data_IF_233226239801
#
_entry.id   IF_233226239801
#
_cell.length_a   1.000
_cell.length_b   1.000
_cell.length_c   1.000
_cell.angle_alpha   90.00
_cell.angle_beta   90.00
_cell.angle_gamma   90.00
#
_symmetry.space_group_name_H-M   'P 1'
#
loop_
_entity.id
_entity.type
_entity.pdbx_description
1 polymer ?
#
# COMPACT_ATOMS: atom_id res chain seq x y z
N UNK A 1 -0.60 9.39 0.80
CA UNK A 1 0.55 9.82 1.47
C UNK A 1 1.73 10.54 0.52
N UNK A 2 2.16 11.71 0.72
CA UNK A 2 3.00 12.51 -0.21
C UNK A 2 4.18 13.32 0.71
N UNK A 3 4.93 13.41 -0.59
CA UNK A 3 6.14 14.02 -0.23
C UNK A 3 7.50 14.20 -1.34
N UNK A 4 7.50 15.72 -1.70
CA UNK A 4 8.00 16.14 -3.01
C UNK A 4 7.62 15.65 -4.14
N UNK A 5 6.00 15.63 -4.39
CA UNK A 5 5.47 14.81 -5.41
C UNK A 5 4.60 15.79 -6.61
N UNK A 6 4.57 16.95 -6.73
CA UNK A 6 4.59 18.13 -7.74
C UNK A 6 4.21 17.46 -8.98
N UNK A 7 4.91 17.06 -9.22
CA UNK A 7 4.85 16.25 -10.60
C UNK A 7 3.47 15.28 -10.76
N UNK A 8 3.08 15.26 -9.90
CA UNK A 8 2.06 13.77 -9.46
C UNK A 8 0.97 14.03 -8.95
N UNK A 9 0.86 14.64 -7.78
CA UNK A 9 -0.22 14.52 -6.41
C UNK A 9 -1.13 15.34 -7.20
N UNK A 10 -1.37 16.41 -8.69
CA UNK A 10 -2.67 16.64 -8.82
C UNK A 10 -3.33 15.36 -9.81
N UNK A 11 -2.64 14.68 -10.20
CA UNK A 11 -3.40 13.60 -11.22
C UNK A 11 -3.98 12.13 -10.12
N UNK A 12 -2.76 12.11 -8.95
CA UNK A 12 -3.35 11.33 -7.86
C UNK A 12 -4.68 11.85 -7.58
N UNK A 13 -4.90 13.21 -7.41
CA UNK A 13 -6.08 13.53 -6.27
C UNK A 13 -7.20 13.92 -7.31
N UNK A 14 -7.01 13.75 -8.79
CA UNK A 14 -8.02 13.89 -9.89
C UNK A 14 -8.70 12.73 -9.95
N UNK A 15 -7.59 11.35 -9.94
CA UNK A 15 -8.04 9.63 -9.38
C UNK A 15 -8.88 9.15 -8.21
N UNK A 16 -9.03 9.86 -7.41
CA UNK A 16 -9.56 10.18 -6.19
C UNK A 16 -10.72 10.53 -6.06
N UNK A 17 -11.05 12.07 -6.64
CA UNK A 17 -12.04 13.19 -7.02
C UNK A 17 -12.88 12.41 -7.71
N UNK A 18 -12.52 11.65 -9.08
CA UNK A 18 -13.31 11.15 -10.07
C UNK A 18 -14.08 10.06 -9.83
N UNK A 19 -13.87 9.79 -8.43
CA UNK A 19 -14.38 8.26 -8.01
C UNK A 19 -15.99 8.62 -7.94
N UNK A 20 -16.80 7.52 -8.58
CA UNK A 20 -18.71 7.52 -8.50
C UNK A 20 -19.11 6.68 -7.36
N UNK A 21 -19.53 6.85 -6.42
CA UNK A 21 -20.08 6.30 -4.84
C UNK A 21 -21.34 6.86 -4.93
N UNK A 22 -21.92 6.26 -4.17
CA UNK A 22 -23.43 6.41 -3.75
C UNK A 22 -22.91 6.16 -2.40
N UNK A 23 -22.21 6.38 -1.48
CA UNK A 23 -21.76 6.60 -0.36
C UNK A 23 -20.11 8.03 -0.10
N UNK A 24 -20.65 8.45 0.73
CA UNK A 24 -19.77 9.88 1.25
C UNK A 24 -17.86 9.27 1.15
N UNK A 25 -16.92 9.85 0.86
CA UNK A 25 -15.56 9.54 0.90
C UNK A 25 -14.88 10.93 1.68
N UNK A 26 -14.51 11.21 2.54
CA UNK A 26 -13.15 11.59 3.05
C UNK A 26 -11.75 11.67 2.45
N UNK A 27 -11.49 12.62 1.87
CA UNK A 27 -9.84 12.20 1.71
C UNK A 27 -8.69 12.73 2.57
N UNK A 28 -8.15 11.53 3.35
CA UNK A 28 -7.33 12.77 4.14
C UNK A 28 -6.07 12.83 3.32
N UNK A 29 -5.25 13.83 3.24
CA UNK A 29 -4.10 13.70 2.56
C UNK A 29 -2.85 14.20 3.58
N UNK A 30 -2.01 13.38 4.02
CA UNK A 30 -0.61 13.53 4.86
C UNK A 30 0.76 13.90 3.70
N UNK A 31 0.82 15.54 3.64
CA UNK A 31 2.03 16.04 3.41
C UNK A 31 3.45 15.45 4.80
N UNK A 32 4.25 14.97 4.08
CA UNK A 32 5.38 14.86 5.20
C UNK A 32 6.67 15.83 4.84
N UNK A 33 6.15 17.40 4.80
CA UNK A 33 7.29 18.47 5.04
C UNK A 33 7.55 18.66 3.42
N UNK A 34 6.86 18.02 2.32
CA UNK A 34 7.50 18.82 1.11
C UNK A 34 7.90 19.94 1.18
N UNK A 35 9.11 20.44 0.57
CA UNK A 35 9.86 21.59 -0.04
C UNK A 35 9.81 22.29 -1.70
N UNK A 36 9.00 21.09 -2.01
CA UNK A 36 8.56 21.02 -3.84
C UNK A 36 7.15 22.26 -3.79
N UNK A 37 6.64 22.24 -4.71
CA UNK A 37 5.23 22.62 -5.34
C UNK A 37 3.95 22.02 -4.54
N UNK A 38 4.31 20.66 -3.46
CA UNK A 38 3.07 19.50 -3.58
C UNK A 38 2.43 20.42 -2.53
N UNK A 39 3.01 21.37 -1.54
CA UNK A 39 1.73 21.62 -0.54
C UNK A 39 1.11 22.44 -1.09
N UNK A 40 1.22 23.88 -2.21
CA UNK A 40 0.65 24.69 -3.07
C UNK A 40 -0.17 24.15 -3.79
N UNK A 41 -0.01 22.65 -4.15
CA UNK A 41 -1.01 22.42 -5.23
C UNK A 41 -2.26 21.48 -4.52
N UNK A 42 -1.52 21.24 -3.17
CA UNK A 42 -2.91 20.56 -2.19
C UNK A 42 -3.60 21.72 -1.20
N UNK A 43 -2.92 22.86 -1.30
CA UNK A 43 -3.88 23.73 -0.94
C UNK A 43 -5.50 24.14 -1.25
N UNK A 44 -4.76 24.16 -3.17
CA UNK A 44 -5.52 24.76 -3.86
C UNK A 44 -7.04 23.43 -3.81
N UNK A 45 -6.50 22.28 -4.36
CA UNK A 45 -7.63 21.41 -3.92
C UNK A 45 -8.39 21.57 -2.46
N UNK A 46 -7.53 21.46 -1.33
CA UNK A 46 -8.08 21.78 -0.28
C UNK A 46 -9.38 23.05 -0.42
N UNK A 47 -9.05 23.74 -1.12
CA UNK A 47 -9.55 24.71 -1.14
C UNK A 47 -11.10 24.99 -1.86
N UNK A 48 -11.24 23.98 -3.05
CA UNK A 48 -11.76 23.52 -4.11
C UNK A 48 -12.96 22.85 -3.53
N UNK A 49 -12.42 22.02 -2.48
CA UNK A 49 -13.27 20.77 -1.70
C UNK A 49 -13.33 20.53 -0.39
N UNK A 50 -13.39 21.78 0.28
CA UNK A 50 -13.63 21.72 2.16
C UNK A 50 -13.77 20.70 2.47
N UNK A 51 -15.23 20.28 2.07
CA UNK A 51 -16.04 19.36 2.88
C UNK A 51 -15.34 17.38 2.79
N UNK A 52 -15.08 17.46 1.55
CA UNK A 52 -13.83 16.13 1.13
C UNK A 52 -12.80 16.02 1.84
N UNK A 53 -11.96 16.70 1.13
CA UNK A 53 -10.56 16.83 1.80
C UNK A 53 -10.22 17.77 3.20
N UNK A 54 -9.38 16.46 3.84
CA UNK A 54 -8.43 17.89 5.39
C UNK A 54 -7.13 16.99 4.92
N UNK A 55 -6.16 17.71 5.99
CA UNK A 55 -4.88 17.56 5.29
C UNK A 55 -3.53 17.93 6.60
N UNK A 56 -3.11 16.70 6.81
CA UNK A 56 -2.19 16.98 8.17
C UNK A 56 -0.68 17.54 6.87
N UNK A 57 -0.36 18.63 7.28
CA UNK A 57 1.33 18.91 6.94
C UNK A 57 2.20 19.34 8.00
N UNK A 58 2.85 18.37 7.91
CA UNK A 58 4.51 18.12 8.57
C UNK A 58 5.01 18.96 8.26
N UNK A 59 5.98 19.78 9.51
CA UNK A 59 7.07 21.00 9.47
C UNK A 59 7.97 20.40 9.17
N UNK A 60 8.34 18.96 9.15
CA UNK A 60 9.69 18.24 9.37
C UNK A 60 9.14 16.90 8.76
N UNK A 61 9.95 16.72 8.04
CA UNK A 61 9.64 15.29 7.42
C UNK A 61 9.88 14.03 8.65
N UNK A 62 8.84 13.50 9.00
CA UNK A 62 8.56 12.66 9.70
C UNK A 62 9.07 11.20 9.74
N UNK A 63 9.31 10.54 8.07
CA UNK A 63 9.82 9.74 7.95
C UNK A 63 11.56 9.20 7.84
N UNK A 64 11.93 10.66 7.53
CA UNK A 64 13.36 10.83 8.00
C UNK A 64 13.77 10.80 9.77
N UNK A 65 12.95 11.24 10.37
CA UNK A 65 13.04 11.23 10.89
C UNK A 65 12.74 9.71 12.28
N UNK A 66 12.48 8.61 11.67
CA UNK A 66 12.03 7.13 11.63
C UNK A 66 11.22 7.23 12.08
N UNK A 67 10.12 8.04 12.05
CA UNK A 67 8.48 8.33 12.48
C UNK A 67 7.90 6.94 11.22
N UNK A 68 6.81 5.85 11.40
CA UNK A 68 5.92 6.02 10.22
C UNK A 68 4.95 6.81 10.00
N UNK A 69 4.70 7.46 8.44
CA UNK A 69 3.50 8.11 8.08
C UNK A 69 1.75 7.42 8.57
N UNK A 70 2.03 5.57 8.28
CA UNK A 70 0.61 5.27 8.80
C UNK A 70 -0.12 5.42 10.20
N UNK A 71 1.40 5.56 10.94
CA UNK A 71 0.84 6.06 12.84
C UNK A 71 0.33 7.41 13.16
N UNK A 72 0.80 7.73 11.84
CA UNK A 72 0.45 9.63 12.39
C UNK A 72 -1.32 9.72 11.68
N UNK A 73 -1.20 9.05 10.06
CA UNK A 73 -2.71 8.88 9.85
C UNK A 73 -3.63 8.08 10.59
N UNK A 74 -3.05 7.48 11.46
CA UNK A 74 -4.46 6.08 11.57
C UNK A 74 -4.85 6.69 12.61
N UNK A 75 -5.18 7.32 13.67
CA UNK A 75 -5.83 8.17 14.21
C UNK A 75 -6.76 8.72 13.50
N UNK A 76 -6.77 9.87 12.44
CA UNK A 76 -7.50 10.49 12.36
C UNK A 76 -8.07 9.58 11.00
N UNK A 77 -8.37 8.59 10.97
CA UNK A 77 -9.16 7.51 9.53
C UNK A 77 -10.31 7.92 10.35
N UNK A 78 -11.32 8.13 9.38
CA UNK A 78 -12.79 7.78 10.23
C UNK A 78 -13.83 6.70 9.36
N UNK A 79 -13.82 6.79 8.34
CA UNK A 79 -14.50 5.78 7.20
C UNK A 79 -14.55 4.31 7.69
N UNK A 80 -15.78 3.68 7.40
CA UNK A 80 -15.63 2.43 7.89
C UNK A 80 -14.85 1.45 6.86
N UNK A 81 -14.22 2.32 5.70
CA UNK A 81 -12.78 1.39 4.29
C UNK A 81 -11.99 2.77 4.31
N UNK A 82 -11.23 1.63 4.10
CA UNK A 82 -9.97 2.90 4.23
C UNK A 82 -9.30 2.29 3.09
N UNK A 83 -8.74 2.91 2.08
CA UNK A 83 -8.31 3.56 0.74
C UNK A 83 -6.80 3.80 0.83
N UNK A 84 -5.71 3.35 0.36
CA UNK A 84 -4.84 3.99 0.38
C UNK A 84 -4.10 4.47 -1.09
N UNK A 85 -3.48 5.24 -1.40
CA UNK A 85 -2.88 5.81 -2.44
C UNK A 85 -1.82 6.81 -1.78
N UNK A 86 -0.96 6.71 -2.48
CA UNK A 86 0.65 7.57 -2.75
C UNK A 86 0.07 8.68 -3.86
N UNK A 87 1.04 9.70 -3.64
CA UNK A 87 0.81 10.89 -4.32
C UNK A 87 1.00 11.15 -5.90
N UNK A 88 2.22 10.02 -5.57
CA UNK A 88 2.75 9.66 -6.92
C UNK A 88 1.83 8.25 -8.02
N UNK A 89 0.99 7.88 -7.60
CA UNK A 89 -0.19 6.99 -8.17
C UNK A 89 -0.89 7.10 -8.38
N UNK A 90 -1.92 6.60 -9.24
CA UNK A 90 -3.32 7.02 -9.21
C UNK A 90 -4.72 6.04 -9.87
N UNK A 91 -5.40 5.73 -9.12
CA UNK A 91 -6.74 4.93 -9.51
C UNK A 91 -6.82 4.81 -11.47
N UNK A 92 -7.72 4.15 -11.59
CA UNK A 92 -7.61 3.80 -13.20
C UNK A 92 -8.97 3.83 -13.46
N UNK A 93 -10.00 3.08 -12.44
CA UNK A 93 -11.37 2.64 -12.62
C UNK A 93 -12.40 3.83 -12.06
N UNK A 94 -13.53 4.52 -12.49
CA UNK A 94 -14.18 5.84 -11.92
C UNK A 94 -15.15 4.55 -10.74
N UNK A 95 -14.96 3.84 -10.94
CA UNK A 95 -15.89 2.61 -9.54
C UNK A 95 -15.45 2.13 -8.89
N UNK A 96 -13.91 2.59 -9.13
CA UNK A 96 -12.92 1.40 -8.33
C UNK A 96 -13.36 1.32 -6.34
N UNK A 97 -13.65 2.35 -6.07
CA UNK A 97 -14.27 2.46 -4.65
C UNK A 97 -15.63 1.98 -4.67
N UNK A 98 -16.40 2.16 -5.42
CA UNK A 98 -17.86 1.36 -5.54
C UNK A 98 -18.01 -0.31 -4.95
N UNK A 99 -17.13 -0.78 -6.55
CA UNK A 99 -16.55 -2.27 -6.86
C UNK A 99 -15.48 -2.80 -5.09
N UNK A 100 -14.93 -1.90 -5.03
CA UNK A 100 -14.07 -2.33 -3.71
C UNK A 100 -14.96 -2.12 -2.26
N UNK A 101 -15.83 -1.25 -1.94
CA UNK A 101 -16.87 -1.71 -0.85
C UNK A 101 -17.41 -2.83 -0.77
N UNK A 102 -18.78 -2.98 -2.46
CA UNK A 102 -19.60 -3.91 -2.24
C UNK A 102 -19.04 -5.54 -2.38
N UNK A 103 -17.48 -5.94 -2.87
CA UNK A 103 -16.98 -6.66 -2.88
C UNK A 103 -17.02 -7.41 -0.96
N UNK A 104 -16.37 -5.98 -0.57
CA UNK A 104 -16.25 -6.24 1.00
C UNK A 104 -17.73 -6.28 1.69
N UNK A 105 -18.73 -5.79 1.53
CA UNK A 105 -19.85 -5.99 2.09
C UNK A 105 -20.51 -7.49 1.60
N UNK A 106 -20.72 -7.63 0.38
CA UNK A 106 -21.03 -9.13 0.08
C UNK A 106 -19.68 -10.23 0.53
N UNK A 107 -18.75 -10.20 1.08
CA UNK A 107 -17.61 -10.92 1.94
C UNK A 107 -17.37 -10.79 3.33
N UNK A 108 -18.41 -10.52 4.60
CA UNK A 108 -17.99 -9.56 5.62
C UNK A 108 -16.85 -10.53 6.39
N UNK A 109 -16.38 -11.72 6.16
CA UNK A 109 -15.06 -12.07 6.79
C UNK A 109 -13.62 -11.53 6.03
N UNK A 110 -13.79 -10.94 4.82
CA UNK A 110 -12.76 -10.35 4.22
C UNK A 110 -12.35 -9.38 4.84
N UNK A 111 -11.04 -9.41 5.45
CA UNK A 111 -10.41 -8.22 6.19
C UNK A 111 -10.01 -6.74 5.21
N UNK A 112 -9.61 -7.38 3.94
CA UNK A 112 -9.11 -6.04 2.98
C UNK A 112 -9.17 -7.09 1.66
N UNK A 113 -9.14 -6.00 0.74
CA UNK A 113 -9.36 -6.43 -0.97
C UNK A 113 -8.21 -5.43 -1.72
N UNK A 114 -7.96 -6.48 -2.72
CA UNK A 114 -6.96 -5.25 -4.03
C UNK A 114 -7.61 -5.90 -5.29
N UNK A 115 -7.02 -5.34 -6.09
CA UNK A 115 -7.65 -5.13 -7.88
C UNK A 115 -5.76 -5.95 -8.31
N UNK A 116 -5.61 -5.68 -9.56
CA UNK A 116 -4.71 -5.80 -10.38
C UNK A 116 -4.40 -4.14 -10.69
N UNK A 117 -2.43 -3.70 -10.20
CA UNK A 117 -2.00 -2.79 -10.50
C UNK A 117 -0.81 -2.92 -11.30
N UNK A 118 -1.24 -2.06 -12.57
CA UNK A 118 -0.22 -2.21 -13.36
C UNK A 118 1.28 -0.98 -12.94
N UNK A 119 2.68 -1.51 -13.10
CA UNK A 119 3.43 -0.80 -12.94
C UNK A 119 3.72 0.07 -14.57
N UNK A 120 3.95 1.17 -14.44
CA UNK A 120 4.17 1.99 -15.38
C UNK A 120 5.57 2.78 -15.04
N UNK A 121 6.16 3.08 -16.56
CA UNK A 121 7.51 3.58 -16.77
C UNK A 121 7.70 4.69 -17.65
N UNK A 122 8.01 5.75 -17.32
CA UNK A 122 8.33 7.17 -18.46
C UNK A 122 6.68 7.96 -18.68
N UNK A 123 7.07 8.90 -19.08
CA UNK A 123 6.29 10.17 -19.72
C UNK A 123 4.74 9.29 -20.33
N UNK A 124 5.20 8.18 -20.86
CA UNK A 124 4.04 7.07 -21.83
C UNK A 124 3.49 6.50 -21.78
N UNK A 125 3.82 6.46 -19.98
CA UNK A 125 2.89 5.05 -18.86
C UNK A 125 3.72 3.56 -19.44
N UNK A 126 4.30 3.58 -20.20
CA UNK A 126 4.89 2.09 -20.38
C UNK A 126 4.79 1.01 -19.65
N UNK A 127 3.72 0.35 -19.96
CA UNK A 127 3.28 -0.94 -18.87
C UNK A 127 4.95 -1.86 -19.02
N UNK A 128 5.67 -2.35 -17.45
CA UNK A 128 6.37 -3.37 -17.63
C UNK A 128 6.09 -4.30 -16.67
N UNK A 129 5.34 -4.28 -15.93
CA UNK A 129 4.50 -5.42 -14.66
C UNK A 129 3.56 -5.22 -14.48
N UNK A 130 2.69 -6.31 -13.75
CA UNK A 130 1.65 -6.39 -13.01
C UNK A 130 1.94 -6.70 -12.09
N UNK A 131 0.93 -6.33 -10.73
CA UNK A 131 1.02 -6.68 -9.50
C UNK A 131 -0.61 -7.12 -9.28
N UNK A 132 -0.73 -7.69 -8.20
CA UNK A 132 0.53 -8.90 -7.81
C UNK A 132 0.93 -9.74 -9.18
N UNK A 133 1.73 -10.59 -8.97
CA UNK A 133 1.93 -11.98 -9.76
C UNK A 133 0.77 -12.64 -9.97
N UNK A 134 0.60 -13.59 -10.84
CA UNK A 134 -0.51 -14.19 -11.22
C UNK A 134 -1.35 -15.32 -10.36
N UNK A 135 -0.24 -16.15 -9.50
CA UNK A 135 -0.08 -16.81 -8.41
C UNK A 135 -0.82 -16.44 -7.16
N UNK A 136 -0.74 -14.94 -7.26
CA UNK A 136 -2.06 -14.67 -5.89
C UNK A 136 -3.01 -14.04 -6.41
N UNK A 137 -3.36 -13.75 -7.83
CA UNK A 137 -4.67 -13.61 -8.13
C UNK A 137 -5.94 -14.89 -7.85
N UNK A 138 -5.85 -14.87 -6.61
CA UNK A 138 -7.07 -16.17 -5.99
C UNK A 138 -8.19 -14.61 -5.64
N UNK A 139 -9.52 -15.15 -6.05
CA UNK A 139 -10.53 -14.40 -4.67
C UNK A 139 -10.09 -14.40 -3.81
N UNK A 140 -9.80 -15.72 -3.28
CA UNK A 140 -9.16 -15.28 -1.70
C UNK A 140 -8.17 -15.71 -1.33
N UNK A 141 -7.08 -15.15 -0.46
CA UNK A 141 -6.33 -15.49 0.06
C UNK A 141 -5.99 -15.94 1.86
N UNK A 142 -5.47 -16.32 2.37
CA UNK A 142 -5.07 -16.31 4.05
C UNK A 142 -3.64 -15.42 4.37
N UNK A 143 -3.44 -15.39 5.02
CA UNK A 143 -2.75 -14.35 5.95
C UNK A 143 -1.48 -15.44 5.67
N UNK A 144 -1.10 -16.53 5.98
CA UNK A 144 -0.03 -17.65 5.76
C UNK A 144 0.61 -17.16 4.34
N UNK A 145 -0.35 -17.02 3.04
CA UNK A 145 -0.09 -16.91 2.08
C UNK A 145 1.13 -15.50 1.88
N UNK A 146 0.93 -14.29 2.69
CA UNK A 146 1.85 -12.96 3.04
C UNK A 146 2.71 -13.40 3.46
N UNK A 147 3.33 -14.62 4.19
CA UNK A 147 4.65 -14.88 4.73
C UNK A 147 5.70 -14.60 3.62
N UNK A 148 6.27 -15.53 2.69
CA UNK A 148 7.00 -15.63 2.02
C UNK A 148 7.00 -13.75 1.17
N UNK A 149 6.26 -13.10 1.76
CA UNK A 149 6.39 -11.35 1.08
C UNK A 149 4.69 -10.92 0.98
N UNK A 150 5.23 -9.44 0.99
CA UNK A 150 3.97 -8.23 0.49
C UNK A 150 3.56 -8.91 -0.93
N UNK A 151 2.14 -9.32 -1.17
CA UNK A 151 1.50 -9.39 -2.03
C UNK A 151 0.26 -8.18 -2.07
N UNK A 152 0.00 -7.31 -1.45
CA UNK A 152 -1.07 -6.63 -1.23
C UNK A 152 -0.33 -4.89 -1.93
N UNK A 153 -0.96 -4.80 -2.59
CA UNK A 153 -0.32 -2.95 -3.14
C UNK A 153 -0.74 -2.13 -2.63
N UNK A 154 -0.04 -1.29 -2.02
CA UNK A 154 -0.56 0.40 -1.20
C UNK A 154 -1.26 0.95 -1.86
N UNK A 155 -1.10 1.32 -3.25
CA UNK A 155 -2.24 2.23 -4.36
C UNK A 155 -3.30 1.47 -4.69
N UNK A 156 -3.82 -0.23 -4.38
CA UNK A 156 -4.54 -0.32 -4.36
C UNK A 156 -5.69 -1.45 -3.66
N UNK A 157 -5.18 -0.77 -2.50
CA UNK A 157 -5.91 -1.56 -1.08
C UNK A 157 -6.90 -0.98 -0.78
N UNK A 158 -8.22 -1.87 -0.42
CA UNK A 158 -8.75 -1.59 0.33
C UNK A 158 -9.03 -1.75 1.81
N UNK A 159 -9.25 -1.60 2.93
CA UNK A 159 -9.29 -2.28 3.95
C UNK A 159 -10.22 -2.41 5.29
N UNK A 160 -11.04 -3.08 5.34
CA UNK A 160 -12.48 -2.64 6.25
C UNK A 160 -12.19 -2.68 7.94
N UNK A 161 -12.12 -1.46 8.10
CA UNK A 161 -11.32 -0.86 9.47
C UNK A 161 -11.69 -1.77 10.62
N UNK A 162 -13.09 -2.27 11.01
CA UNK A 162 -13.58 -2.88 11.53
C UNK A 162 -12.36 -4.16 12.10
N UNK A 163 -11.86 -4.64 10.95
CA UNK A 163 -11.29 -5.86 11.24
C UNK A 163 -9.84 -5.72 11.22
N UNK A 164 -9.40 -4.32 10.95
CA UNK A 164 -7.75 -4.17 11.74
C UNK A 164 -7.90 -3.68 13.44
N UNK A 165 -6.60 -4.50 13.53
CA UNK A 165 -6.46 -4.65 15.19
C UNK A 165 -5.87 -3.30 15.57
N UNK A 166 -5.74 -2.47 16.83
CA UNK A 166 -4.88 -1.79 17.77
C UNK A 166 -3.38 -1.68 17.12
N UNK A 167 -2.92 -0.56 16.43
CA UNK A 167 -1.69 -0.80 16.26
C UNK A 167 -0.87 -1.23 17.48
N UNK A 168 -0.37 -2.32 17.78
CA UNK A 168 0.62 -2.86 18.69
C UNK A 168 1.96 -2.42 18.94
N UNK A 169 2.70 -2.23 20.23
CA UNK A 169 3.86 -1.82 20.19
C UNK A 169 4.88 -2.37 19.34
N UNK A 170 6.03 -1.99 19.28
CA UNK A 170 7.18 -1.75 17.97
C UNK A 170 6.98 -1.64 16.90
N UNK A 171 5.46 -1.58 16.40
CA UNK A 171 5.38 -1.03 14.77
C UNK A 171 5.99 -0.12 14.25
N UNK A 172 5.98 0.54 15.03
CA UNK A 172 6.99 2.21 14.92
C UNK A 172 8.42 1.37 14.53
N UNK A 173 9.13 0.95 15.03
CA UNK A 173 10.14 0.51 14.46
C UNK A 173 10.67 -0.36 13.01
N UNK A 174 9.20 -0.71 12.37
CA UNK A 174 9.01 -1.79 11.42
C UNK A 174 9.54 -1.04 10.24
N UNK A 175 10.87 -1.27 9.17
CA UNK A 175 10.72 -0.79 8.16
C UNK A 175 9.71 -0.28 7.10
N UNK A 176 8.64 -0.94 6.93
CA UNK A 176 7.73 -0.84 5.98
C UNK A 176 6.70 -1.65 6.88
N UNK A 177 5.82 -0.54 7.08
CA UNK A 177 4.41 -0.28 8.05
C UNK A 177 3.79 -0.94 7.03
N UNK A 178 3.44 -0.69 5.31
CA UNK A 178 2.26 -1.54 5.03
C UNK A 178 2.10 -2.83 4.93
N UNK A 179 3.21 -3.43 4.71
CA UNK A 179 3.21 -5.23 4.76
C UNK A 179 3.13 -5.74 5.96
N UNK A 180 2.99 -4.62 7.28
CA UNK A 180 2.65 -5.34 8.77
C UNK A 180 1.41 -5.17 8.80
N UNK A 181 0.69 -3.75 8.35
CA UNK A 181 -0.63 -3.22 8.30
C UNK A 181 -1.65 -4.55 7.80
N UNK A 182 -1.14 -4.82 6.56
CA UNK A 182 -2.00 -5.58 5.99
C UNK A 182 -2.12 -6.87 6.27
N UNK A 183 -1.00 -7.56 7.29
CA UNK A 183 -0.56 -8.91 7.79
C UNK A 183 -1.67 -8.57 9.00
N UNK A 184 -1.64 -7.11 9.76
CA UNK A 184 -2.61 -7.67 10.71
C UNK A 184 -4.23 -7.64 10.53
N UNK A 185 -4.55 -6.99 9.35
CA UNK A 185 -5.66 -6.59 9.21
C UNK A 185 -5.75 -8.29 8.83
N UNK A 186 -4.91 -8.77 7.87
CA UNK A 186 -5.70 -9.98 7.30
C UNK A 186 -5.63 -11.49 8.60
N UNK A 187 -5.18 -10.81 9.67
CA UNK A 187 -5.21 -11.91 11.29
C UNK A 187 -6.80 -12.01 11.36
N UNK A 188 -7.54 -11.01 11.23
CA UNK A 188 -8.80 -10.78 11.29
C UNK A 188 -10.17 -11.72 9.66
N UNK A 189 -9.32 -11.92 9.21
CA UNK A 189 -10.37 -12.23 8.04
C UNK A 189 -9.57 -12.36 6.74
N UNK A 190 -9.55 -13.16 5.41
CA UNK A 190 -8.89 -13.17 4.42
C UNK A 190 -8.60 -12.08 3.16
N UNK A 191 -7.73 -12.18 2.42
CA UNK A 191 -7.18 -11.20 1.75
C UNK A 191 -8.02 -11.53 0.46
N UNK A 192 -9.13 -10.34 -0.03
CA UNK A 192 -9.49 -10.58 -1.62
C UNK A 192 -8.91 -10.40 -2.67
N UNK A 193 -8.89 -10.58 -3.54
CA UNK A 193 -8.75 -10.06 -4.98
C UNK A 193 -9.85 -9.92 -5.86
N UNK A 194 -10.17 -8.62 -6.81
CA UNK A 194 -10.55 -8.46 -7.49
C UNK A 194 -10.25 -8.73 -9.32
N UNK A 195 -10.28 -9.08 -10.39
CA UNK A 195 -9.66 -9.14 -11.21
C UNK A 195 -9.87 -8.36 -12.04
N UNK A 196 -9.82 -7.09 -11.73
CA UNK A 196 -9.67 -5.87 -12.35
C UNK A 196 -8.36 -5.29 -12.57
N UNK A 197 -8.39 -4.28 -13.05
CA UNK A 197 -7.43 -3.51 -13.10
C UNK A 197 -7.97 -2.06 -12.46
N UNK A 198 -7.17 -1.70 -11.13
CA UNK A 198 -7.96 -0.34 -10.57
C UNK A 198 -6.73 0.89 -10.11
N UNK A 199 -5.56 0.30 -10.76
CA UNK A 199 -4.53 1.25 -10.29
C UNK A 199 -3.05 0.86 -11.43
N UNK A 200 -2.66 1.97 -11.56
CA UNK A 200 -1.22 2.39 -11.85
C UNK A 200 0.21 2.55 -10.68
N UNK A 201 1.08 1.82 -10.54
CA UNK A 201 2.27 2.40 -9.45
C UNK A 201 3.28 3.07 -10.65
N UNK A 202 3.76 4.35 -10.35
CA UNK A 202 4.75 5.18 -11.17
C UNK A 202 6.06 4.81 -10.30
N UNK A 203 7.13 4.40 -11.76
CA UNK A 203 8.32 4.13 -11.73
C UNK A 203 8.96 5.43 -11.85
N UNK A 204 9.55 5.84 -11.13
CA UNK A 204 10.46 6.84 -11.24
C UNK A 204 11.87 6.75 -10.63
N UNK A 205 12.81 7.79 -10.14
CA UNK A 205 13.97 8.00 -9.95
C UNK A 205 13.80 7.74 -8.44
N UNK A 206 13.04 8.86 -7.72
CA UNK A 206 12.44 9.26 -6.19
C UNK A 206 11.54 8.14 -5.70
N UNK A 207 11.45 7.00 -5.94
CA UNK A 207 10.66 5.79 -5.27
C UNK A 207 11.70 5.27 -4.51
N UNK A 208 10.71 5.43 -3.08
CA UNK A 208 11.88 5.01 -2.09
C UNK A 208 11.83 3.12 -2.20
N UNK A 209 11.05 2.85 -2.41
CA UNK A 209 11.04 0.93 -3.09
C UNK A 209 11.65 0.95 -4.23
N UNK A 210 11.55 1.52 -5.50
CA UNK A 210 12.46 1.27 -6.46
C UNK A 210 14.21 1.24 -6.39
N UNK A 211 14.32 2.18 -5.76
CA UNK A 211 15.60 2.73 -4.97
C UNK A 211 16.61 1.65 -3.82
N UNK A 212 16.05 0.95 -2.73
CA UNK A 212 16.50 0.04 -1.65
C UNK A 212 17.04 -0.95 -2.25
N UNK A 213 18.28 -1.20 -2.18
CA UNK A 213 18.88 -2.59 -2.72
C UNK A 213 18.19 -3.90 -1.94
N UNK A 214 18.48 -4.92 -3.17
CA UNK A 214 17.72 -6.15 -2.43
C UNK A 214 17.78 -6.45 -1.35
N UNK A 215 19.08 -6.62 -0.78
CA UNK A 215 19.56 -7.11 0.36
C UNK A 215 18.88 -6.72 1.23
N UNK A 216 18.41 -5.10 1.42
CA UNK A 216 17.92 -4.09 2.51
C UNK A 216 16.48 -4.63 2.23
N UNK A 217 16.39 -4.91 0.95
CA UNK A 217 14.34 -5.26 0.97
C UNK A 217 14.01 -6.76 1.98
N UNK A 218 15.20 -7.42 1.93
CA UNK A 218 15.29 -9.06 2.34
C UNK A 218 15.52 -8.48 3.75
N UNK A 219 16.52 -8.10 4.51
CA UNK A 219 16.38 -7.23 5.95
C UNK A 219 15.04 -7.22 6.19
N UNK A 220 14.58 -6.38 6.19
CA UNK A 220 13.55 -5.18 5.98
C UNK A 220 12.16 -6.39 6.36
N UNK A 221 12.08 -7.28 4.79
CA UNK A 221 11.06 -8.45 5.21
C UNK A 221 11.07 -9.30 6.13
N UNK A 222 12.51 -9.73 6.50
CA UNK A 222 12.78 -10.53 7.90
C UNK A 222 12.06 -9.57 9.08
N UNK A 223 12.18 -8.56 8.79
CA UNK A 223 11.92 -7.96 10.34
C UNK A 223 10.35 -7.92 10.43
N UNK A 224 10.12 -7.87 9.64
CA UNK A 224 8.04 -7.28 9.44
C UNK A 224 7.84 -9.27 9.50
N UNK A 225 8.53 -10.41 9.28
CA UNK A 225 7.75 -11.61 9.45
C UNK A 225 8.41 -11.96 10.73
N UNK A 226 9.02 -11.58 11.51
CA UNK A 226 9.21 -11.64 12.30
C UNK A 226 8.55 -10.86 13.56
N UNK A 227 8.16 -10.08 13.05
CA UNK A 227 7.33 -9.32 14.05
C UNK A 227 5.85 -9.90 14.19
N UNK A 228 5.72 -10.36 12.62
CA UNK A 228 4.13 -11.08 12.48
C UNK A 228 3.65 -11.99 13.69
N UNK A 229 5.01 -12.90 12.85
CA UNK A 229 5.34 -14.36 14.24
C UNK A 229 4.87 -13.98 15.31
N UNK A 230 5.37 -13.34 16.09
CA UNK A 230 5.65 -12.95 17.57
C UNK A 230 3.61 -12.44 18.38
N UNK A 231 3.20 -12.23 17.41
CA UNK A 231 1.35 -12.09 17.68
C UNK A 231 0.80 -13.35 16.64
N UNK A 232 1.15 -14.36 16.45
CA UNK A 232 0.37 -15.16 16.07
C UNK A 232 0.43 -16.47 16.57
N UNK A 233 -1.03 -17.12 16.62
CA UNK A 233 -0.46 -18.66 17.76
C UNK A 233 0.37 -19.25 17.16
N UNK A 234 0.63 -20.60 17.61
CA UNK A 234 2.22 -21.22 17.90
C UNK A 234 2.07 -22.07 16.32
N UNK A 235 0.69 -22.42 15.99
CA UNK A 235 0.43 -23.58 15.00
C UNK A 235 0.36 -22.67 13.70
N UNK A 236 0.21 -21.19 14.07
CA UNK A 236 0.70 -20.43 12.30
C UNK A 236 2.25 -19.40 12.36
N UNK A 237 2.95 -19.77 13.31
CA UNK A 237 4.12 -19.32 13.26
C UNK A 237 4.96 -19.64 12.21
N UNK A 238 5.10 -20.97 11.75
CA UNK A 238 5.51 -21.54 10.90
C UNK A 238 6.55 -20.86 9.43
N UNK A 239 5.01 -21.11 8.70
CA UNK A 239 5.20 -20.01 7.38
C UNK A 239 6.11 -18.83 7.64
N UNK A 240 6.01 -17.88 9.16
CA UNK A 240 7.26 -16.55 9.10
C UNK A 240 8.31 -16.96 9.38
N UNK A 241 8.74 -17.89 10.32
CA UNK A 241 9.88 -18.40 10.91
C UNK A 241 10.86 -18.69 9.89
N UNK A 242 10.30 -19.73 8.98
CA UNK A 242 10.84 -19.88 7.84
C UNK A 242 12.33 -19.16 7.27
N UNK A 243 13.72 -18.91 7.51
CA UNK A 243 14.60 -17.73 7.15
C UNK A 243 14.46 -17.81 5.48
N UNK A 244 14.45 -16.87 4.72
CA UNK A 244 13.97 -16.41 3.46
C UNK A 244 15.50 -16.61 2.63
N UNK A 245 16.53 -16.90 3.49
CA UNK A 245 18.09 -17.06 3.15
C UNK A 245 18.23 -18.46 2.77
N UNK A 246 17.93 -19.20 3.59
CA UNK A 246 17.10 -20.75 3.60
C UNK A 246 16.27 -21.12 2.69
N UNK A 247 15.24 -20.71 2.13
CA UNK A 247 13.99 -21.16 0.96
C UNK A 247 14.74 -20.68 -0.44
N UNK A 248 15.51 -21.80 -0.89
CA UNK A 248 16.29 -22.17 -2.61
C UNK A 248 15.26 -21.35 -3.30
N UNK A 249 13.60 -21.16 -3.68
CA UNK A 249 12.91 -20.87 -3.79
C UNK A 249 12.81 -19.67 -4.04
N UNK A 250 13.28 -18.88 -3.14
CA UNK A 250 12.91 -17.35 -2.90
C UNK A 250 13.94 -16.26 -3.30
N UNK A 251 15.32 -17.08 -3.34
CA UNK A 251 16.78 -16.77 -3.94
C UNK A 251 16.24 -16.67 -5.36
N UNK A 252 15.67 -17.87 -6.00
CA UNK A 252 16.03 -17.64 -7.85
C UNK A 252 14.40 -16.88 -8.27
N UNK A 253 13.52 -16.82 -7.03
CA UNK A 253 12.16 -15.84 -7.42
C UNK A 253 12.90 -14.36 -7.13
N UNK A 254 13.77 -13.51 -6.48
CA UNK A 254 13.80 -12.46 -6.03
C UNK A 254 15.03 -11.97 -7.44
N UNK A 255 16.11 -12.79 -7.34
CA UNK A 255 17.37 -13.03 -8.21
C UNK A 255 16.49 -12.70 -10.13
N UNK A 256 15.07 -13.34 -10.07
CA UNK A 256 14.46 -13.56 -11.46
C UNK A 256 13.80 -12.10 -11.76
N UNK A 257 13.05 -11.72 -10.56
CA UNK A 257 12.19 -10.45 -10.27
C UNK A 257 13.35 -9.03 -10.44
N UNK A 258 14.46 -9.02 -10.06
CA UNK A 258 15.21 -8.01 -9.51
C UNK A 258 16.18 -8.14 -11.04
N UNK A 259 16.48 -9.27 -11.59
CA UNK A 259 17.48 -9.29 -12.78
C UNK A 259 16.61 -8.54 -14.16
N UNK A 260 15.06 -8.65 -13.90
CA UNK A 260 14.03 -8.35 -15.06
C UNK A 260 14.05 -6.74 -14.36
N UNK A 261 14.14 -5.97 -13.47
CA UNK A 261 13.92 -5.01 -12.75
C UNK A 261 14.82 -4.22 -13.24
N UNK A 262 16.12 -4.49 -13.52
CA UNK A 262 17.75 -3.40 -13.34
C UNK A 262 18.90 -3.91 -14.43
N UNK A 263 18.61 -5.39 -15.36
CA UNK A 263 19.59 -5.98 -16.30
C UNK A 263 18.92 -4.96 -17.72
N UNK A 264 18.38 -4.04 -17.73
CA UNK A 264 18.40 -3.14 -18.72
C UNK A 264 18.52 -2.07 -18.38
N UNK A 265 19.02 -1.57 -18.36
CA UNK A 265 20.19 -0.49 -18.58
C UNK A 265 20.87 -0.48 -20.43
#
# INVERSE_FOLDING_TARGET
MTYNQSDYISEALESVLSQNTDFAIEILIHDDASTDGTQQIIDTYRSKYPDIIRTIKQKENQHSQGRRIIEILWPELQGDYIALLDGDDCWTLKDKLARQVKFLDENPDCALCQGRTRYVQGSNRRSIRSFPPRRHRQKRRELEHMAPGNFVQTSNVMIRKSMLPAIPEGFECLPFGDYALFALAAQSGWIGYINEEMAFYRIHSNNMWAQTPLEDRLAKTETVRAFIATRLPPEQRDPWLIPLKKSGFLRKMLRTAIKKLFDRQ
#
